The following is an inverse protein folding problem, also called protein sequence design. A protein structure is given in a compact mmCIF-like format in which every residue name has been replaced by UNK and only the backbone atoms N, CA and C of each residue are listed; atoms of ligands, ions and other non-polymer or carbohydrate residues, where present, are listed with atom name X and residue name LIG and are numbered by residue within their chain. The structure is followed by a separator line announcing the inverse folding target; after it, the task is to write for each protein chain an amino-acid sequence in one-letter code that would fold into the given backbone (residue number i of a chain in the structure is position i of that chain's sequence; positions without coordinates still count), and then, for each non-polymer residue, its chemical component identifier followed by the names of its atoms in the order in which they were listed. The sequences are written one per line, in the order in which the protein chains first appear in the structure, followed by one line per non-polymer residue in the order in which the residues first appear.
data_IF_970841779722
#
_entry.id   IF_970841779722
#
_cell.length_a   1.000
_cell.length_b   1.000
_cell.length_c   1.000
_cell.angle_alpha   90.00
_cell.angle_beta   90.00
_cell.angle_gamma   90.00
#
_symmetry.space_group_name_H-M   'P 1'
#
loop_
_entity.id
_entity.type
_entity.pdbx_description
1 polymer ?
#
# COMPACT_ATOMS: atom_id res chain seq x y z
N UNK A 1 -20.74 -22.90 -2.54
CA UNK A 1 -19.07 -22.74 -3.18
C UNK A 1 -17.89 -22.94 -2.75
N UNK A 2 -16.88 -23.32 -2.16
CA UNK A 2 -16.13 -23.17 -1.92
C UNK A 2 -14.89 -22.27 -2.45
N UNK A 3 -14.64 -21.17 -2.91
CA UNK A 3 -13.96 -20.45 -4.11
C UNK A 3 -12.51 -20.42 -3.97
N UNK A 4 -11.64 -20.41 -2.94
CA UNK A 4 -10.44 -20.51 -2.34
C UNK A 4 -10.22 -21.85 -0.77
N UNK A 5 -8.85 -22.31 -0.85
CA UNK A 5 -8.80 -22.67 -0.29
C UNK A 5 -6.90 -22.14 0.42
N UNK A 6 -6.80 -21.87 1.44
CA UNK A 6 -5.61 -21.22 1.70
C UNK A 6 -4.24 -22.13 1.90
N UNK A 7 -3.41 -21.96 1.10
CA UNK A 7 -2.00 -22.17 1.01
C UNK A 7 -1.37 -22.99 1.77
N UNK A 8 -1.16 -24.53 1.98
CA UNK A 8 -0.52 -25.06 3.18
C UNK A 8 0.63 -24.01 3.63
N UNK A 9 0.60 -24.03 5.37
CA UNK A 9 1.55 -22.60 5.80
C UNK A 9 1.13 -21.26 5.88
N UNK A 10 0.38 -21.19 4.80
CA UNK A 10 -0.17 -19.59 5.17
C UNK A 10 -1.26 -19.34 5.82
N UNK A 11 -1.36 -18.46 6.72
CA UNK A 11 -2.58 -17.93 7.75
C UNK A 11 -3.43 -16.50 7.71
N UNK A 12 -4.67 -16.24 7.79
CA UNK A 12 -5.03 -15.14 7.12
C UNK A 12 -4.28 -13.70 7.57
N UNK A 13 -3.69 -14.16 8.11
CA UNK A 13 -3.27 -12.55 9.03
C UNK A 13 -1.69 -12.80 8.03
N UNK A 14 -1.06 -13.48 7.38
CA UNK A 14 -0.57 -13.06 6.43
C UNK A 14 -1.41 -12.32 4.99
N UNK A 15 -2.19 -13.14 4.64
CA UNK A 15 -2.61 -12.05 3.49
C UNK A 15 -2.79 -10.50 3.90
N UNK A 16 -3.68 -10.43 5.49
CA UNK A 16 -3.91 -9.03 5.33
C UNK A 16 -2.62 -8.29 5.39
N UNK A 17 -1.01 -9.02 6.43
CA UNK A 17 0.01 -8.53 6.48
C UNK A 17 0.38 -7.90 4.95
N UNK A 18 0.47 -8.88 3.89
CA UNK A 18 0.60 -8.43 2.35
C UNK A 18 -0.36 -7.32 2.07
N UNK A 19 -1.82 -7.36 2.46
CA UNK A 19 -2.62 -6.06 1.73
C UNK A 19 -2.14 -4.90 2.26
N UNK A 20 -1.68 -5.01 3.51
CA UNK A 20 -1.18 -3.74 3.89
C UNK A 20 0.31 -3.12 2.86
N UNK A 21 0.82 -4.28 2.49
CA UNK A 21 2.01 -3.85 1.86
C UNK A 21 1.68 -3.33 0.33
N UNK A 22 0.71 -4.26 -0.09
CA UNK A 22 0.20 -3.76 -1.19
C UNK A 22 -0.56 -2.22 -1.42
N UNK A 23 -0.62 -1.39 -0.40
CA UNK A 23 -0.89 0.05 0.04
C UNK A 23 0.07 0.61 -0.61
N UNK A 24 1.43 0.04 -0.46
CA UNK A 24 2.59 0.91 -1.04
C UNK A 24 2.58 1.48 -3.14
N UNK A 25 1.86 2.79 -2.62
CA UNK A 25 1.58 3.16 -3.93
C UNK A 25 2.31 3.94 -5.13
N UNK A 26 3.74 4.28 -4.12
CA UNK A 26 4.83 4.87 -4.72
C UNK A 26 4.40 5.62 -6.23
N UNK A 27 5.52 4.90 -7.06
CA UNK A 27 5.39 5.40 -8.40
C UNK A 27 4.00 5.22 -9.22
N UNK A 28 3.13 4.16 -9.01
CA UNK A 28 1.67 4.08 -10.23
C UNK A 28 1.06 5.03 -9.23
N UNK A 29 0.76 5.41 -7.58
CA UNK A 29 0.24 6.33 -7.37
C UNK A 29 0.15 7.56 -7.95
N UNK A 30 1.99 8.49 -7.48
CA UNK A 30 2.42 9.61 -8.54
C UNK A 30 1.83 9.71 -9.58
N UNK A 31 1.87 8.62 -10.17
CA UNK A 31 1.24 8.49 -12.01
C UNK A 31 -0.02 8.89 -11.94
N UNK A 32 -0.86 8.44 -11.46
CA UNK A 32 -2.29 8.40 -11.07
C UNK A 32 -2.53 9.79 -10.66
N UNK A 33 -1.96 10.40 -9.91
CA UNK A 33 -1.65 12.29 -9.40
C UNK A 33 -1.68 12.80 -10.21
N UNK A 34 -0.95 12.54 -11.11
CA UNK A 34 -0.76 13.11 -11.88
C UNK A 34 -1.70 13.56 -13.30
N UNK A 35 -2.51 12.49 -13.29
CA UNK A 35 -3.41 12.08 -14.60
C UNK A 35 -4.83 13.22 -13.66
N UNK A 36 -4.88 12.77 -12.53
CA UNK A 36 -6.25 13.52 -11.95
C UNK A 36 -5.73 15.06 -11.66
N UNK A 37 -5.05 15.32 -11.60
CA UNK A 37 -4.66 16.48 -11.34
C UNK A 37 -4.06 17.70 -12.43
N UNK A 38 -4.67 18.40 -13.58
CA UNK A 38 -3.77 19.43 -14.36
C UNK A 38 -3.08 20.10 -13.84
N UNK A 39 -2.48 20.37 -14.76
CA UNK A 39 -1.29 21.87 -14.38
C UNK A 39 -1.80 23.15 -14.25
N UNK A 40 -3.14 23.23 -14.07
CA UNK A 40 -3.57 24.69 -13.42
C UNK A 40 -3.89 24.45 -11.90
N UNK A 41 -3.13 23.19 -11.28
CA UNK A 41 -3.35 23.03 -9.90
C UNK A 41 -2.14 22.09 -9.56
N UNK A 42 -0.79 22.79 -9.53
CA UNK A 42 0.32 22.03 -9.43
C UNK A 42 0.35 22.06 -7.89
N UNK A 43 -0.16 22.94 -7.38
CA UNK A 43 -0.41 22.60 -5.44
C UNK A 43 -0.85 21.92 -5.36
N UNK A 44 -1.91 21.09 -6.03
CA UNK A 44 -2.72 20.17 -5.67
C UNK A 44 -1.65 18.33 -5.62
N UNK A 45 -1.18 18.46 -6.71
CA UNK A 45 -0.01 17.57 -6.83
C UNK A 45 0.91 17.44 -5.93
N UNK A 46 1.32 18.61 -5.81
CA UNK A 46 2.40 18.47 -4.20
C UNK A 46 2.25 18.21 -3.51
N UNK A 47 0.72 18.41 -2.50
CA UNK A 47 -0.19 17.75 -1.40
C UNK A 47 -0.43 16.41 -1.92
N UNK A 48 -0.73 15.81 -2.82
CA UNK A 48 -1.11 14.62 -3.52
C UNK A 48 0.20 13.72 -3.12
N UNK A 49 1.54 14.42 -4.11
CA UNK A 49 2.79 13.40 -3.99
C UNK A 49 2.98 12.95 -2.37
N UNK A 50 3.12 14.08 -1.26
CA UNK A 50 3.64 14.35 0.08
C UNK A 50 2.36 12.77 0.69
N UNK A 51 0.98 12.95 0.18
CA UNK A 51 0.09 12.17 0.91
C UNK A 51 0.64 11.00 0.70
N UNK A 52 0.81 10.80 -0.61
CA UNK A 52 1.34 9.27 -1.31
C UNK A 52 2.96 8.55 -0.92
N UNK A 53 3.99 9.35 -0.64
CA UNK A 53 4.96 9.01 0.14
C UNK A 53 4.98 9.10 1.57
N UNK A 54 3.69 9.70 2.58
CA UNK A 54 3.91 9.23 3.82
C UNK A 54 2.89 8.10 4.09
N UNK A 55 2.14 8.04 3.31
CA UNK A 55 0.67 6.85 3.40
C UNK A 55 1.95 5.32 2.75
N UNK A 56 2.08 5.66 1.88
CA UNK A 56 3.43 4.76 1.29
C UNK A 56 4.33 4.17 2.66
N UNK A 57 4.68 5.15 3.44
CA UNK A 57 5.77 5.22 4.42
C UNK A 57 5.18 4.10 5.54
N UNK A 58 3.94 4.82 5.75
CA UNK A 58 2.69 3.98 6.74
C UNK A 58 2.82 2.49 6.83
N UNK A 59 2.40 2.44 5.77
CA UNK A 59 2.09 0.73 4.95
C UNK A 59 3.28 0.31 4.91
N UNK A 60 4.24 0.39 4.54
CA UNK A 60 6.02 -0.40 4.60
C UNK A 60 5.89 -0.43 6.16
N UNK A 61 5.78 0.41 7.12
CA UNK A 61 6.08 -0.01 8.13
C UNK A 61 5.24 -0.85 8.97
N UNK A 62 3.66 -0.04 8.51
CA UNK A 62 2.75 -1.30 9.45
C UNK A 62 3.21 -2.99 8.78
N UNK A 63 2.92 -2.85 7.88
CA UNK A 63 2.96 -4.27 6.74
C UNK A 63 4.05 -5.11 7.54
N UNK A 64 5.29 -4.30 7.45
CA UNK A 64 6.65 -5.21 7.75
C UNK A 64 6.81 -5.48 9.63
N UNK A 65 5.97 -4.41 9.75
CA UNK A 65 6.33 -4.92 11.77
C UNK A 65 5.41 -6.01 11.63
N UNK A 66 3.86 -6.06 10.88
CA UNK A 66 3.06 -7.03 11.43
C UNK A 66 3.59 -8.48 10.73
N UNK A 67 4.06 -8.31 9.55
CA UNK A 67 5.06 -9.78 9.12
C UNK A 67 6.19 -9.95 9.74
N UNK A 68 7.15 -8.79 10.55
CA UNK A 68 8.27 -9.46 11.46
C UNK A 68 7.67 -10.24 13.05
N UNK A 69 6.48 -9.64 13.11
CA UNK A 69 6.08 -10.42 14.44
C UNK A 69 5.83 -11.66 14.37
N UNK A 70 5.03 -12.02 12.90
CA UNK A 70 4.24 -13.56 12.50
C UNK A 70 6.29 -14.66 12.30
N UNK A 71 7.21 -13.47 11.75
CA UNK A 71 8.37 -14.30 11.56
C UNK A 71 9.39 -14.88 12.54
N UNK A 72 8.88 -14.28 13.65
CA UNK A 72 9.69 -14.26 15.11
C UNK A 72 8.70 -14.80 16.03
#
# INVERSE_FOLDING_TARGET
LRLAVLPNGTTIRDIMAIGVLCGIGFTMSIFISSLAFDAAHEQLVTFSKLGILTGSLLSAVIGYTLLRIKLR
#
